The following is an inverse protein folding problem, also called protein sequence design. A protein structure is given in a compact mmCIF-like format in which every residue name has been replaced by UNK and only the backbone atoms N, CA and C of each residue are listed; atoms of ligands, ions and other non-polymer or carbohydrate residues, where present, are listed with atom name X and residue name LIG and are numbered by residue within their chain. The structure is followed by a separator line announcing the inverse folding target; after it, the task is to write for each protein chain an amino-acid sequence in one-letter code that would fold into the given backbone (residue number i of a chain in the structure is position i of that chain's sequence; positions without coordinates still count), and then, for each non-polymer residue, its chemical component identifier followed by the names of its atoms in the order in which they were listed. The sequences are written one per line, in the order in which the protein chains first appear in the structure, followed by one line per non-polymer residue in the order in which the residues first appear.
data_IF_553554742288
#
_entry.id   IF_553554742288
#
_cell.length_a   1.000
_cell.length_b   1.000
_cell.length_c   1.000
_cell.angle_alpha   90.00
_cell.angle_beta   90.00
_cell.angle_gamma   90.00
#
_symmetry.space_group_name_H-M   'P 1'
#
loop_
_entity.id
_entity.type
_entity.pdbx_description
1 polymer ?
#
# COMPACT_ATOMS: atom_id res chain seq x y z
N UNK A 1 -41.97 8.00 -18.48
CA UNK A 1 -40.54 8.55 -18.12
C UNK A 1 -39.98 7.97 -16.86
N UNK A 2 -39.21 7.29 -16.15
CA UNK A 2 -38.58 6.83 -16.48
C UNK A 2 -38.43 4.95 -15.85
N UNK A 3 -38.57 4.05 -16.66
CA UNK A 3 -38.27 2.71 -16.36
C UNK A 3 -37.12 2.66 -16.22
N UNK A 4 -36.16 2.80 -15.60
CA UNK A 4 -35.01 2.40 -15.25
C UNK A 4 -34.68 1.10 -15.29
N UNK A 5 -35.03 0.11 -16.07
CA UNK A 5 -34.63 -1.35 -15.59
C UNK A 5 -34.45 -1.80 -14.66
N UNK A 6 -34.28 -2.80 -13.49
CA UNK A 6 -34.05 -3.35 -12.82
C UNK A 6 -32.80 -3.91 -13.54
N UNK A 7 -32.83 -4.33 -14.88
CA UNK A 7 -31.81 -5.24 -15.65
C UNK A 7 -29.87 -4.34 -15.24
N UNK A 8 -31.05 -3.14 -15.18
CA UNK A 8 -29.21 -2.11 -15.15
C UNK A 8 -28.89 -2.01 -13.82
N UNK A 9 -29.48 -2.28 -12.61
CA UNK A 9 -29.42 -2.41 -11.23
C UNK A 9 -28.59 -3.35 -11.03
N UNK A 10 -29.13 -4.47 -11.27
CA UNK A 10 -28.31 -6.04 -11.55
C UNK A 10 -27.48 -5.87 -12.24
N UNK A 11 -26.76 -5.39 -13.06
CA UNK A 11 -25.98 -5.49 -13.86
C UNK A 11 -24.33 -4.62 -12.74
N UNK A 12 -25.16 -3.51 -12.32
CA UNK A 12 -24.19 -2.95 -11.11
C UNK A 12 -23.85 -3.30 -9.39
N UNK A 13 -25.15 -4.33 -9.14
CA UNK A 13 -25.24 -4.88 -8.26
C UNK A 13 -24.34 -6.34 -7.83
N UNK A 14 -24.02 -6.87 -9.17
CA UNK A 14 -23.48 -8.36 -9.50
C UNK A 14 -21.77 -7.87 -9.39
N UNK A 15 -21.40 -6.76 -9.59
CA UNK A 15 -20.03 -6.85 -9.13
C UNK A 15 -19.78 -6.13 -8.24
N UNK A 16 -20.65 -5.78 -7.42
CA UNK A 16 -20.51 -5.46 -5.67
C UNK A 16 -20.46 -6.64 -4.99
N UNK A 17 -20.33 -7.94 -4.90
CA UNK A 17 -20.57 -8.64 -3.74
C UNK A 17 -19.25 -9.46 -4.24
N UNK A 18 -18.39 -9.66 -5.00
CA UNK A 18 -16.98 -9.71 -5.01
C UNK A 18 -16.23 -8.77 -4.67
N UNK A 19 -15.58 -8.37 -3.27
CA UNK A 19 -14.95 -8.51 -2.42
C UNK A 19 -13.94 -9.72 -2.69
N UNK A 20 -12.74 -10.01 -3.87
CA UNK A 20 -12.05 -10.26 -3.94
C UNK A 20 -11.81 -11.82 -3.00
N UNK A 21 -13.15 -12.61 -3.15
CA UNK A 21 -13.07 -14.21 -3.08
C UNK A 21 -12.16 -14.74 -4.50
N UNK A 22 -11.30 -14.99 -4.50
CA UNK A 22 -10.53 -15.80 -5.74
C UNK A 22 -11.14 -16.95 -5.53
N UNK A 23 -11.83 -17.52 -6.01
CA UNK A 23 -12.29 -19.30 -5.60
C UNK A 23 -11.53 -19.53 -7.00
N UNK A 24 -10.33 -20.22 -6.33
CA UNK A 24 -9.55 -21.03 -7.05
C UNK A 24 -9.12 -22.28 -6.40
N UNK A 25 -10.21 -22.83 -7.03
CA UNK A 25 -10.30 -24.71 -7.17
C UNK A 25 -8.63 -25.09 -7.95
N UNK A 26 -7.79 -24.96 -7.41
CA UNK A 26 -6.26 -25.28 -7.83
C UNK A 26 -5.63 -24.70 -6.68
N UNK A 27 -3.99 -25.79 -6.48
CA UNK A 27 -3.01 -25.15 -5.72
C UNK A 27 -2.95 -23.97 -5.77
N UNK A 28 -2.79 -23.00 -4.57
CA UNK A 28 -2.45 -21.97 -4.80
C UNK A 28 -1.17 -21.55 -5.33
N UNK A 29 -0.75 -20.97 -6.67
CA UNK A 29 0.28 -20.68 -7.43
C UNK A 29 1.11 -19.69 -6.00
N UNK A 30 2.79 -20.04 -6.00
CA UNK A 30 3.33 -19.29 -5.13
C UNK A 30 3.82 -17.83 -5.81
N UNK A 31 3.10 -16.87 -5.32
CA UNK A 31 3.38 -16.00 -6.09
C UNK A 31 4.98 -15.19 -5.67
N UNK A 32 5.62 -15.03 -6.13
CA UNK A 32 6.84 -14.00 -6.08
C UNK A 32 6.51 -12.87 -5.70
N UNK A 33 6.05 -11.72 -5.39
CA UNK A 33 5.44 -11.02 -4.57
C UNK A 33 3.77 -10.94 -4.44
N UNK A 34 3.78 -10.71 -3.36
CA UNK A 34 1.80 -10.25 -2.82
C UNK A 34 0.88 -9.46 -3.36
N UNK A 35 -0.09 -9.86 -3.75
CA UNK A 35 -0.81 -8.68 -4.47
C UNK A 35 -0.94 -7.37 -3.50
N UNK A 36 -1.22 -7.35 -2.25
CA UNK A 36 -0.79 -6.66 -1.59
C UNK A 36 0.40 -5.36 -1.88
N UNK A 37 1.42 -5.53 -2.02
CA UNK A 37 2.71 -5.27 -2.09
C UNK A 37 2.78 -4.90 -3.55
N UNK A 38 1.89 -5.21 -4.69
CA UNK A 38 1.92 -4.51 -5.88
C UNK A 38 1.05 -3.20 -5.85
N UNK A 39 -0.29 -3.38 -4.97
CA UNK A 39 -0.87 -2.12 -4.92
C UNK A 39 0.04 -1.06 -3.36
N UNK A 40 1.06 -0.96 -3.53
CA UNK A 40 1.45 -0.42 -2.16
C UNK A 40 1.62 0.91 -2.38
N UNK A 41 1.75 1.66 -3.66
CA UNK A 41 1.94 2.96 -3.82
C UNK A 41 0.67 3.29 -4.47
N UNK A 42 -0.37 2.54 -4.26
CA UNK A 42 -1.85 3.30 -3.79
C UNK A 42 -2.29 2.89 -2.73
N UNK A 43 -2.22 1.88 -2.04
CA UNK A 43 -2.79 1.57 -0.89
C UNK A 43 -2.10 1.57 0.56
N UNK A 44 -0.81 1.47 0.34
CA UNK A 44 0.33 1.34 1.15
C UNK A 44 0.57 2.24 1.67
N UNK A 45 0.53 2.43 3.67
CA UNK A 45 0.59 3.25 4.65
C UNK A 45 1.40 4.23 4.07
N UNK A 46 2.65 4.10 4.15
CA UNK A 46 3.54 4.99 3.50
C UNK A 46 3.24 6.12 2.26
N UNK A 47 2.95 5.69 0.73
CA UNK A 47 2.28 6.40 0.60
C UNK A 47 0.69 6.88 0.64
N UNK A 48 0.20 6.69 1.44
CA UNK A 48 -1.73 7.25 1.59
C UNK A 48 -1.70 8.08 3.08
N UNK A 49 -1.00 7.55 3.88
CA UNK A 49 -0.44 7.71 5.38
C UNK A 49 0.21 8.80 5.99
N UNK A 50 1.96 8.83 5.32
CA UNK A 50 3.15 9.09 5.92
C UNK A 50 3.01 10.71 5.29
N UNK A 51 2.38 11.26 4.28
CA UNK A 51 2.21 12.96 3.84
C UNK A 51 1.62 13.31 4.94
N UNK A 52 0.47 12.99 5.41
CA UNK A 52 -0.50 13.69 6.26
C UNK A 52 -0.36 14.04 7.79
N UNK A 53 0.44 12.51 8.16
CA UNK A 53 1.82 12.49 9.38
C UNK A 53 2.68 13.41 9.53
N UNK A 54 3.30 13.79 8.45
CA UNK A 54 4.85 14.27 8.20
C UNK A 54 4.63 16.11 8.46
N UNK A 55 3.35 16.81 8.14
CA UNK A 55 2.52 17.74 8.55
C UNK A 55 2.51 18.08 9.69
N UNK A 56 1.70 17.15 10.91
CA UNK A 56 1.63 17.44 12.23
C UNK A 56 2.72 16.38 12.59
N UNK A 57 3.42 17.28 13.50
CA UNK A 57 4.62 16.58 14.51
C UNK A 57 4.40 15.91 15.50
N UNK A 58 2.77 15.93 16.27
CA UNK A 58 2.65 15.69 17.41
C UNK A 58 1.73 14.22 16.73
N UNK A 59 1.10 13.79 15.47
CA UNK A 59 0.47 12.99 14.67
C UNK A 59 1.89 11.72 14.69
N UNK A 60 3.04 13.09 14.09
CA UNK A 60 3.74 12.28 13.77
C UNK A 60 4.65 11.45 14.65
N UNK A 61 4.85 11.83 15.82
CA UNK A 61 5.12 11.42 16.75
C UNK A 61 4.60 10.30 17.46
N UNK A 62 3.13 10.16 17.45
CA UNK A 62 2.54 9.90 18.17
C UNK A 62 2.20 7.62 17.41
N UNK A 63 2.37 8.50 15.98
CA UNK A 63 2.73 6.83 15.22
C UNK A 63 4.24 6.14 14.85
N UNK A 64 4.84 7.01 14.62
CA UNK A 64 6.48 6.44 14.57
C UNK A 64 6.85 6.23 15.81
N UNK A 65 6.67 6.30 17.25
CA UNK A 65 6.84 6.85 18.12
C UNK A 65 8.47 8.00 18.33
N UNK A 66 9.01 8.63 17.27
CA UNK A 66 9.78 9.24 17.12
C UNK A 66 9.31 10.44 16.39
N UNK A 67 10.31 11.64 16.59
CA UNK A 67 9.94 12.79 15.94
C UNK A 67 10.77 12.70 14.50
N UNK A 68 10.16 13.53 13.43
CA UNK A 68 10.64 13.56 12.04
C UNK A 68 11.90 13.46 11.94
N UNK A 69 12.69 14.56 13.44
CA UNK A 69 14.30 15.04 12.97
C UNK A 69 15.02 13.72 13.21
N UNK A 70 14.26 12.12 13.82
CA UNK A 70 14.81 11.85 14.61
C UNK A 70 14.83 10.27 13.47
N UNK A 71 13.48 10.48 13.01
CA UNK A 71 13.14 9.54 12.18
C UNK A 71 14.26 10.01 10.81
N UNK A 72 14.60 11.00 10.52
CA UNK A 72 15.64 11.50 9.17
C UNK A 72 16.70 11.14 9.59
N UNK A 73 17.34 11.40 10.73
CA UNK A 73 18.68 10.95 11.36
C UNK A 73 18.75 9.19 11.28
N UNK A 74 17.61 8.86 11.48
CA UNK A 74 18.06 7.29 11.58
C UNK A 74 18.48 7.11 10.42
N UNK A 75 16.89 7.48 9.05
CA UNK A 75 17.13 6.52 7.79
C UNK A 75 18.70 7.22 7.02
N UNK A 76 19.20 8.45 7.43
CA UNK A 76 20.38 8.81 6.95
C UNK A 76 21.73 8.06 7.77
N UNK A 77 21.87 7.65 9.09
CA UNK A 77 22.62 6.08 9.24
C UNK A 77 22.30 5.04 8.72
N UNK A 78 21.01 4.52 7.93
CA UNK A 78 21.34 2.99 7.45
C UNK A 78 20.56 3.27 6.51
N UNK A 79 20.48 3.94 5.20
CA UNK A 79 19.96 4.24 4.34
C UNK A 79 20.40 3.24 3.31
N UNK A 80 21.81 3.37 3.85
CA UNK A 80 22.85 2.20 2.39
C UNK A 80 22.29 0.90 2.70
N UNK A 81 22.25 0.30 3.90
CA UNK A 81 21.44 -0.79 4.14
C UNK A 81 20.53 -1.27 3.69
N UNK A 82 19.62 -0.03 3.65
CA UNK A 82 18.10 -0.30 3.21
C UNK A 82 18.12 -0.04 1.91
N UNK A 83 19.14 0.39 0.90
CA UNK A 83 18.32 0.50 0.14
C UNK A 83 18.92 -0.73 -0.50
N UNK A 84 18.10 -0.98 -1.83
CA UNK A 84 17.89 -2.19 -2.81
C UNK A 84 18.35 -1.69 -4.14
N UNK A 85 18.77 -2.40 -4.96
CA UNK A 85 18.66 -2.21 -6.73
C UNK A 85 17.42 -2.60 -7.33
N UNK A 86 17.17 -1.49 -8.02
CA UNK A 86 15.96 -2.20 -9.01
C UNK A 86 16.26 -3.15 -10.22
N UNK A 87 15.48 -3.97 -10.21
CA UNK A 87 15.48 -4.95 -11.02
C UNK A 87 14.62 -4.86 -12.35
N UNK A 88 14.60 -5.15 -13.47
CA UNK A 88 13.77 -5.59 -14.85
C UNK A 88 12.76 -6.22 -14.71
N UNK A 89 12.49 -6.98 -13.59
CA UNK A 89 11.48 -7.62 -12.92
C UNK A 89 10.25 -6.79 -11.60
N UNK A 90 10.86 -6.19 -10.88
CA UNK A 90 10.31 -5.46 -9.95
C UNK A 90 11.09 -4.23 -9.43
N UNK A 91 10.32 -3.12 -9.16
CA UNK A 91 11.12 -2.07 -8.44
C UNK A 91 11.15 -2.21 -6.48
N UNK A 92 12.43 -1.88 -6.46
CA UNK A 92 12.51 -2.11 -4.63
C UNK A 92 11.89 -0.59 -4.04
N UNK A 93 11.42 -1.74 -2.96
CA UNK A 93 11.28 -0.37 -1.49
C UNK A 93 12.04 0.37 -1.63
N UNK A 94 11.59 1.90 -1.36
CA UNK A 94 12.62 2.88 -1.14
C UNK A 94 12.92 2.73 0.44
N UNK A 95 14.92 2.98 1.02
CA UNK A 95 14.75 2.68 2.14
C UNK A 95 13.82 3.50 3.15
N UNK A 96 13.13 5.32 3.12
CA UNK A 96 12.51 5.74 3.56
C UNK A 96 11.03 4.45 4.14
N UNK A 97 10.39 4.32 2.43
CA UNK A 97 9.56 3.52 2.98
C UNK A 97 9.65 2.41 3.56
N UNK A 98 10.76 1.63 3.75
CA UNK A 98 11.12 0.30 4.20
C UNK A 98 11.28 0.56 5.78
N UNK A 99 12.04 1.79 6.24
CA UNK A 99 11.59 2.49 7.68
C UNK A 99 10.73 2.75 8.55
N UNK A 100 9.56 3.02 7.36
CA UNK A 100 8.24 3.72 8.14
C UNK A 100 7.56 2.27 8.51
N UNK A 101 7.78 0.91 7.64
CA UNK A 101 7.18 -0.09 7.88
C UNK A 101 7.49 -0.99 8.31
#
# INVERSE_FOLDING_TARGET
MAGRSLKNLAAIALPLEEEEEEKVSGKRKRLWVYLSLKKRKCEGEFWTLYKELADDEAKFYQYFRMSKAKFNYLLEKIEMDLAKMNTNCREAVPPKERLAV
#
